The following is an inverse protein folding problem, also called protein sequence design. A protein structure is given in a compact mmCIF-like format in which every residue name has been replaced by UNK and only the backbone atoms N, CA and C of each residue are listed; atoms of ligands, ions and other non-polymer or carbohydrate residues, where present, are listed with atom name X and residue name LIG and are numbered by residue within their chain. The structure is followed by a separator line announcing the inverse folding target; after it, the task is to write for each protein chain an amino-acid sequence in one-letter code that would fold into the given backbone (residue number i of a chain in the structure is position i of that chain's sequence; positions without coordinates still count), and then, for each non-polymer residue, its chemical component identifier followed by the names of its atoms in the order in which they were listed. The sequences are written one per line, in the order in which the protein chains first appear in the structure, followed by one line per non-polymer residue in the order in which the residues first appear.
data_IF_359200570021
#
_entry.id   IF_359200570021
#
_cell.length_a   1.000
_cell.length_b   1.000
_cell.length_c   1.000
_cell.angle_alpha   90.00
_cell.angle_beta   90.00
_cell.angle_gamma   90.00
#
_symmetry.space_group_name_H-M   'P 1'
#
loop_
_entity.id
_entity.type
_entity.pdbx_description
1 polymer ?
#
# COMPACT_ATOMS: atom_id res chain seq x y z
N UNK A 1 -9.84 3.51 33.74
CA UNK A 1 -9.06 2.30 32.53
C UNK A 1 -10.37 2.38 31.21
N UNK A 2 -10.01 3.14 30.14
CA UNK A 2 -10.88 2.64 29.41
C UNK A 2 -10.36 1.55 28.69
N UNK A 3 -11.68 0.73 28.38
CA UNK A 3 -11.51 -0.69 27.91
C UNK A 3 -10.83 -0.77 26.32
N UNK A 4 -9.53 -1.32 26.16
CA UNK A 4 -9.22 -1.52 24.64
C UNK A 4 -10.13 -2.70 23.85
N UNK A 5 -10.36 -2.11 22.57
CA UNK A 5 -11.00 -2.45 21.26
C UNK A 5 -10.21 -2.94 20.07
N UNK A 6 -10.15 -3.72 20.05
CA UNK A 6 -9.03 -4.07 18.81
C UNK A 6 -9.21 -4.15 17.62
N UNK A 7 -10.93 -3.84 16.85
CA UNK A 7 -11.15 -3.70 15.79
C UNK A 7 -10.73 -4.55 15.16
N UNK A 8 -9.92 -5.15 14.55
CA UNK A 8 -9.76 -6.29 13.62
C UNK A 8 -9.83 -6.22 12.16
N UNK A 9 -9.05 -4.39 11.85
CA UNK A 9 -9.02 -4.03 10.45
C UNK A 9 -8.20 -4.69 9.61
N UNK A 10 -8.41 -4.94 8.51
CA UNK A 10 -7.39 -5.47 7.23
C UNK A 10 -6.73 -4.29 7.03
N UNK A 11 -5.13 -5.25 6.53
CA UNK A 11 -3.97 -4.45 6.34
C UNK A 11 -3.57 -4.65 4.75
N UNK A 12 -3.95 -4.08 3.96
CA UNK A 12 -3.24 -4.27 2.71
C UNK A 12 -1.47 -4.98 2.13
N UNK A 13 -1.37 -5.74 1.41
CA UNK A 13 0.44 -5.41 1.26
C UNK A 13 0.44 -6.17 0.31
N UNK A 14 1.03 -5.62 -0.64
CA UNK A 14 1.67 -6.60 -1.99
C UNK A 14 1.87 -5.23 -3.39
N UNK A 15 2.03 -5.80 -4.70
CA UNK A 15 2.20 -4.60 -5.73
C UNK A 15 1.17 -4.33 -6.58
N UNK A 16 1.17 -3.37 -7.08
CA UNK A 16 0.03 -2.97 -8.00
C UNK A 16 0.56 -2.85 -9.21
N UNK A 17 -0.27 -2.92 -10.27
CA UNK A 17 -0.09 -3.21 -11.88
C UNK A 17 0.01 -1.79 -12.22
N UNK A 18 0.22 -0.96 -11.25
CA UNK A 18 0.15 0.75 -11.80
C UNK A 18 1.23 1.31 -12.71
N UNK A 19 1.07 2.21 -13.47
CA UNK A 19 1.82 3.11 -13.96
C UNK A 19 1.57 4.16 -14.02
N UNK A 20 0.67 4.74 -13.12
CA UNK A 20 0.00 5.81 -12.63
C UNK A 20 0.60 6.19 -11.30
N UNK A 21 0.58 6.86 -10.07
CA UNK A 21 1.14 6.90 -9.16
C UNK A 21 -0.10 7.19 -8.37
N UNK A 22 -0.87 8.25 -8.41
CA UNK A 22 -2.16 9.09 -8.21
C UNK A 22 -3.19 8.03 -8.51
N UNK A 23 -3.32 7.19 -9.05
CA UNK A 23 -4.45 6.12 -9.59
C UNK A 23 -4.45 5.07 -8.55
N UNK A 24 -2.73 4.50 -8.35
CA UNK A 24 -2.61 3.63 -7.21
C UNK A 24 -2.72 4.08 -5.63
N UNK A 25 -2.88 5.53 -5.36
CA UNK A 25 -2.99 6.06 -3.76
C UNK A 25 -4.54 6.43 -3.67
N UNK A 26 -5.18 6.87 -4.92
CA UNK A 26 -6.71 7.03 -5.72
C UNK A 26 -7.79 5.73 -4.47
N UNK A 27 -7.06 4.43 -5.28
CA UNK A 27 -7.55 3.10 -4.90
C UNK A 27 -6.84 2.88 -3.20
N UNK A 28 -6.43 3.01 -3.19
CA UNK A 28 -5.76 2.84 -1.72
C UNK A 28 -6.52 3.02 -0.70
N UNK A 29 -6.27 5.08 -0.98
CA UNK A 29 -7.11 5.60 0.17
C UNK A 29 -8.76 5.67 0.41
N UNK A 30 -9.25 4.76 -1.24
CA UNK A 30 -10.99 4.57 -1.10
C UNK A 30 -11.40 3.26 -0.85
N UNK A 31 -10.54 2.06 -0.90
CA UNK A 31 -10.93 0.97 -0.50
C UNK A 31 -10.60 0.28 0.63
N UNK A 32 -9.43 0.81 1.26
CA UNK A 32 -8.57 -0.31 2.60
C UNK A 32 -9.10 0.89 3.68
N UNK A 33 -9.39 -0.08 5.08
CA UNK A 33 -9.81 0.05 6.14
C UNK A 33 -8.39 0.68 6.81
N UNK A 34 -7.81 0.22 6.16
CA UNK A 34 -6.14 1.06 6.50
C UNK A 34 -5.59 1.08 5.47
N UNK A 35 -5.26 2.42 4.74
CA UNK A 35 -4.57 2.96 3.60
C UNK A 35 -2.70 2.87 3.62
N UNK A 36 -2.36 2.05 2.72
CA UNK A 36 -1.21 1.54 3.16
C UNK A 36 -0.02 2.12 1.63
N UNK A 37 0.74 2.50 1.35
CA UNK A 37 1.48 2.82 -0.10
C UNK A 37 1.94 1.70 -0.85
N UNK A 38 1.63 1.66 -1.90
CA UNK A 38 1.02 0.35 -2.91
C UNK A 38 2.60 0.43 -2.99
N UNK A 39 3.28 -1.23 -3.23
CA UNK A 39 4.30 -1.21 -4.47
C UNK A 39 4.06 -0.85 -6.06
N UNK A 40 5.06 0.18 -6.42
CA UNK A 40 4.47 0.26 -7.87
C UNK A 40 5.91 -0.32 -8.96
N UNK A 41 6.02 -2.19 -9.18
CA UNK A 41 7.20 -2.09 -9.62
C UNK A 41 6.86 -1.88 -11.34
N UNK A 42 6.08 -1.39 -11.87
CA UNK A 42 5.53 -0.68 -13.03
C UNK A 42 5.76 0.13 -13.67
N UNK A 43 5.85 1.37 -12.62
CA UNK A 43 5.95 2.57 -12.29
C UNK A 43 7.76 3.47 -12.27
N UNK A 44 8.54 2.18 -12.30
CA UNK A 44 10.22 2.51 -12.43
C UNK A 44 10.94 1.49 -11.59
N UNK A 45 12.02 1.24 -11.93
CA UNK A 45 12.96 0.32 -11.55
C UNK A 45 13.57 0.24 -10.16
N UNK A 46 13.10 1.70 -9.53
CA UNK A 46 13.46 1.98 -8.54
C UNK A 46 12.33 1.48 -7.38
N UNK A 47 11.29 1.26 -8.10
CA UNK A 47 10.22 0.94 -7.39
C UNK A 47 9.90 -0.69 -6.98
N UNK A 48 11.13 -1.55 -7.64
CA UNK A 48 11.60 -2.58 -7.28
C UNK A 48 12.35 -2.96 -6.07
N UNK A 49 11.37 -4.04 -5.23
CA UNK A 49 12.32 -3.99 -4.06
C UNK A 49 13.39 -4.74 -3.71
N UNK A 50 14.01 -5.56 -4.69
CA UNK A 50 14.87 -6.38 -5.23
C UNK A 50 15.96 -5.16 -5.10
N UNK A 51 15.91 -4.06 -5.83
CA UNK A 51 16.78 -2.70 -6.28
C UNK A 51 16.59 -2.18 -4.56
N UNK A 52 16.08 -2.17 -3.94
CA UNK A 52 16.18 -1.34 -2.23
C UNK A 52 16.79 -1.98 -1.48
N UNK A 53 17.33 -3.15 -1.89
CA UNK A 53 18.41 -4.10 -0.92
C UNK A 53 19.50 -3.82 -1.60
N UNK A 54 20.14 -2.91 -0.52
CA UNK A 54 21.42 -2.47 -0.74
C UNK A 54 22.18 -2.68 0.58
#
# INVERSE_FOLDING_TARGET
MTQFNAGLRSVAAGSLPHTDSAAACRLALSTLDIPTWPQLPRLSFLENMYVQYS
#
